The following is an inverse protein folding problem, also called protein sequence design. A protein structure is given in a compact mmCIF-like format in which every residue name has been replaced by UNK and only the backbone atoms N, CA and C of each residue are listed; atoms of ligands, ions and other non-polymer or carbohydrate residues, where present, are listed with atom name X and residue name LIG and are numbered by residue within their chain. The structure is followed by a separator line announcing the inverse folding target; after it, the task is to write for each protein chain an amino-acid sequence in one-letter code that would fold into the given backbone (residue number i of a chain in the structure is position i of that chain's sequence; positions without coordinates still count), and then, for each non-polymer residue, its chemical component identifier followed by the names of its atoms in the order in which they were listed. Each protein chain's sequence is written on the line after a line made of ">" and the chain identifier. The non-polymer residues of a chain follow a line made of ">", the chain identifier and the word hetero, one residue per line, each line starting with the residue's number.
data_IF_483991145937
#
_entry.id   IF_483991145937
#
_cell.length_a   1.000
_cell.length_b   1.000
_cell.length_c   1.000
_cell.angle_alpha   90.00
_cell.angle_beta   90.00
_cell.angle_gamma   90.00
#
_symmetry.space_group_name_H-M   'P 1'
#
loop_
_entity.id
_entity.type
_entity.pdbx_description
1 polymer ?
#
# COMPACT_ATOMS: atom_id res chain seq x y z
N UNK A 1 -17.41 -3.12 9.79
CA UNK A 1 -16.42 -2.91 9.25
C UNK A 1 -15.81 -4.17 9.02
N UNK A 2 -15.26 -4.44 8.40
CA UNK A 2 -14.73 -6.50 8.85
C UNK A 2 -13.08 -6.17 9.11
N UNK A 3 -12.55 -6.96 9.57
CA UNK A 3 -11.20 -6.87 9.53
C UNK A 3 -10.56 -7.36 7.96
N UNK A 4 -11.26 -7.95 7.55
CA UNK A 4 -10.96 -8.44 6.31
C UNK A 4 -10.91 -7.29 5.49
N UNK A 5 -12.07 -6.08 5.75
CA UNK A 5 -12.07 -5.08 4.46
C UNK A 5 -11.02 -3.91 4.99
N UNK A 6 -10.24 -4.16 6.15
CA UNK A 6 -9.34 -3.22 6.56
C UNK A 6 -8.33 -4.05 6.02
N UNK A 7 -8.23 -4.96 5.51
CA UNK A 7 -6.47 -5.81 4.81
C UNK A 7 -6.88 -5.72 3.51
N UNK A 8 -7.93 -5.82 3.10
CA UNK A 8 -8.44 -5.07 1.26
C UNK A 8 -8.28 -3.95 1.16
N UNK A 9 -8.54 -2.75 2.04
CA UNK A 9 -8.42 -1.52 2.10
C UNK A 9 -6.48 -1.52 1.98
N UNK A 10 -5.40 -1.92 2.75
CA UNK A 10 -4.24 -2.28 3.60
C UNK A 10 -3.71 -2.35 2.54
N UNK A 11 -3.64 -3.59 1.40
CA UNK A 11 -3.68 -4.21 -0.07
C UNK A 11 -3.39 -3.26 -1.02
N UNK A 12 -5.13 -2.70 -0.83
CA UNK A 12 -5.12 -1.53 -2.12
C UNK A 12 -4.45 -0.53 -1.77
N UNK A 13 -3.51 -0.53 -0.69
CA UNK A 13 -2.93 0.81 -0.05
C UNK A 13 -1.64 0.48 -0.52
N UNK A 14 -1.05 -0.64 -0.56
CA UNK A 14 0.36 -1.00 -0.70
C UNK A 14 0.56 -1.06 -2.23
N UNK A 15 -0.42 -1.48 -3.09
CA UNK A 15 -0.20 -1.34 -4.30
C UNK A 15 -0.31 0.35 -5.21
N UNK A 16 -1.58 1.03 -4.48
CA UNK A 16 -0.92 2.53 -4.81
C UNK A 16 0.55 2.82 -3.98
N UNK A 17 1.14 2.94 -3.05
CA UNK A 17 2.44 2.85 -2.69
C UNK A 17 3.53 2.14 -3.34
N UNK A 18 3.00 0.68 -4.39
CA UNK A 18 4.34 0.13 -5.24
C UNK A 18 4.27 1.08 -6.77
N UNK A 19 3.00 1.55 -7.24
CA UNK A 19 2.77 2.39 -8.02
C UNK A 19 3.58 4.10 -7.38
N UNK A 20 3.62 4.48 -6.80
CA UNK A 20 4.07 5.86 -6.15
C UNK A 20 5.28 5.66 -5.85
N UNK A 21 5.72 4.48 -5.41
CA UNK A 21 7.47 4.28 -5.38
C UNK A 21 8.35 3.97 -6.98
N UNK A 22 7.57 3.29 -7.94
CA UNK A 22 7.71 3.08 -9.24
C UNK A 22 7.76 4.85 -9.59
N UNK A 23 6.62 5.68 -9.82
CA UNK A 23 6.67 6.87 -9.73
C UNK A 23 7.81 7.69 -9.10
N UNK A 24 8.05 7.31 -7.78
CA UNK A 24 9.30 8.06 -7.03
C UNK A 24 10.34 7.64 -7.45
N UNK A 25 10.80 6.46 -8.18
CA UNK A 25 12.09 6.30 -8.74
C UNK A 25 12.65 7.37 -9.57
N UNK A 26 11.42 7.94 -10.45
CA UNK A 26 11.39 8.72 -10.98
C UNK A 26 12.37 10.58 -10.90
N UNK A 27 11.69 10.36 -9.26
CA UNK A 27 12.38 11.84 -8.23
C UNK A 27 13.72 10.47 -7.23
N UNK A 28 14.74 10.83 -8.18
CA UNK A 28 16.25 11.29 -7.97
C UNK A 28 16.29 12.04 -7.53
N UNK A 29 15.73 13.21 -6.79
CA UNK A 29 16.35 14.27 -6.37
C UNK A 29 17.55 15.04 -5.09
N UNK A 30 18.07 13.40 -4.80
CA UNK A 30 19.05 14.39 -3.79
C UNK A 30 20.38 13.98 -4.89
N UNK A 31 20.44 13.15 -5.78
CA UNK A 31 21.26 12.99 -7.30
C UNK A 31 21.31 13.68 -8.05
N UNK A 32 19.80 14.06 -8.49
CA UNK A 32 19.65 15.18 -9.16
C UNK A 32 20.50 17.14 -8.75
N UNK A 33 20.14 16.93 -7.49
CA UNK A 33 20.66 18.25 -6.89
C UNK A 33 22.61 17.79 -6.79
N UNK A 34 22.84 16.93 -6.71
CA UNK A 34 24.85 16.47 -6.33
C UNK A 34 25.18 16.45 -7.86
N UNK A 35 24.48 16.17 -8.63
CA UNK A 35 25.06 15.88 -10.07
C UNK A 35 24.09 17.68 -10.76
N UNK A 36 23.41 18.38 -10.23
CA UNK A 36 23.02 19.71 -10.81
C UNK A 36 24.46 20.96 -10.14
N UNK A 37 24.53 20.08 -8.54
CA UNK A 37 25.42 21.63 -8.17
C UNK A 37 27.42 21.21 -8.98
N UNK A 38 27.36 19.96 -9.26
CA UNK A 38 28.30 19.50 -10.30
C UNK A 38 28.02 20.04 -11.39
N UNK A 39 26.99 19.93 -12.21
CA UNK A 39 27.26 20.89 -13.60
C UNK A 39 27.08 22.44 -13.60
N UNK A 40 26.70 23.08 -12.40
CA UNK A 40 26.94 24.47 -12.24
C UNK A 40 28.46 24.50 -11.74
N UNK A 41 29.22 24.35 -11.08
CA UNK A 41 30.45 24.42 -11.19
C UNK A 41 31.45 24.61 -12.71
N UNK A 42 30.79 22.95 -13.00
CA UNK A 42 32.00 22.57 -14.71
C UNK A 42 31.19 24.38 -15.38
N UNK A 43 30.17 24.49 -15.03
CA UNK A 43 29.74 25.96 -15.97
C UNK A 43 30.64 27.21 -15.10
N UNK A 44 30.57 27.28 -13.87
CA UNK A 44 31.58 28.51 -13.83
C UNK A 44 32.73 28.95 -13.95
N UNK A 45 33.72 27.35 -13.77
CA UNK A 45 34.53 27.18 -14.06
C UNK A 45 34.82 27.45 -15.59
N UNK A 46 33.80 27.06 -16.36
CA UNK A 46 34.18 27.43 -17.99
C UNK A 46 33.90 28.67 -17.88
N UNK A 47 33.25 29.38 -17.65
CA UNK A 47 33.12 31.20 -17.16
C UNK A 47 34.46 31.73 -16.93
N UNK A 48 35.00 31.65 -16.00
CA UNK A 48 35.89 32.14 -15.18
C UNK A 48 37.54 31.37 -15.87
N UNK A 49 37.33 30.77 -16.85
CA UNK A 49 38.50 30.42 -18.17
C UNK A 49 37.90 30.69 -19.61
N UNK A 50 37.19 31.86 -19.43
CA UNK A 50 36.84 32.71 -20.48
C UNK A 50 37.25 34.10 -20.20
N UNK A 51 37.26 34.32 -18.97
CA UNK A 51 37.79 35.97 -18.51
C UNK A 51 39.38 35.57 -18.62
N UNK A 52 39.82 34.66 -17.94
CA UNK A 52 41.23 34.69 -18.24
C UNK A 52 42.44 34.47 -19.77
N UNK A 53 41.79 33.75 -20.83
CA UNK A 53 41.52 33.75 -22.11
C UNK A 53 41.41 34.97 -22.63
N UNK A 54 40.69 35.82 -22.05
CA UNK A 54 40.24 37.18 -22.78
C UNK A 54 41.42 38.58 -21.79
N UNK A 55 41.49 38.04 -20.78
CA UNK A 55 42.81 38.94 -20.33
C UNK A 55 44.07 38.68 -20.70
N UNK A 56 44.51 37.58 -21.08
CA UNK A 56 45.50 37.19 -21.66
C UNK A 56 45.59 38.10 -23.10
N UNK A 57 44.24 38.00 -23.52
CA UNK A 57 44.13 38.48 -25.26
C UNK A 57 44.39 39.85 -25.54
N UNK A 58 44.32 40.61 -24.11
CA UNK A 58 44.15 42.02 -23.96
C UNK A 58 45.21 42.95 -23.60
N UNK A 59 46.59 42.10 -22.84
CA UNK A 59 47.74 42.63 -21.94
C UNK A 59 48.78 42.38 -23.61
N UNK A 60 48.59 42.14 -24.78
CA UNK A 60 49.49 42.22 -25.84
C UNK A 60 49.62 43.06 -26.80
N UNK A 61 48.33 44.30 -26.13
CA UNK A 61 48.31 45.63 -27.02
C UNK A 61 49.26 46.50 -26.71
N UNK A 62 50.51 46.65 -27.08
CA UNK A 62 51.16 47.88 -27.10
C UNK A 62 52.56 47.25 -28.27
N UNK A 63 53.07 48.46 -28.76
CA UNK A 63 54.06 48.28 -29.66
C UNK A 63 54.38 47.68 -31.00
N UNK A 64 53.67 49.07 -32.01
CA UNK A 64 54.74 49.25 -32.45
C UNK A 64 54.49 48.74 -34.21
N UNK A 65 54.37 49.41 -35.07
CA UNK A 65 53.66 50.10 -36.92
C UNK A 65 54.72 49.44 -37.90
N UNK A 66 54.09 48.49 -39.06
CA UNK A 66 54.31 48.76 -40.29
C UNK A 66 55.96 48.04 -40.82
N UNK A 67 55.43 46.85 -40.74
CA UNK A 67 55.77 46.10 -42.43
C UNK A 67 54.85 44.17 -41.99
N UNK A 68 53.57 44.46 -41.79
CA UNK A 68 53.18 43.33 -40.86
C UNK A 68 51.53 42.62 -41.20
N UNK A 69 51.03 42.75 -42.42
CA UNK A 69 49.99 42.18 -43.24
C UNK A 69 50.14 40.96 -43.74
N UNK A 70 51.28 40.31 -43.96
CA UNK A 70 51.59 39.00 -44.15
C UNK A 70 52.16 37.97 -42.94
N UNK A 71 53.02 38.86 -42.19
CA UNK A 71 53.28 38.04 -40.98
C UNK A 71 52.09 37.69 -39.83
N UNK A 72 51.19 39.29 -39.64
CA UNK A 72 50.26 38.97 -38.81
C UNK A 72 49.33 37.75 -39.02
N UNK A 73 49.22 37.73 -40.52
CA UNK A 73 47.58 37.11 -40.87
C UNK A 73 48.86 35.54 -40.44
N UNK A 74 50.27 35.34 -40.60
CA UNK A 74 50.38 34.27 -40.47
C UNK A 74 50.65 33.53 -38.77
N UNK A 75 50.76 34.86 -38.03
CA UNK A 75 50.67 35.03 -36.61
C UNK A 75 49.20 34.46 -35.79
N UNK A 76 48.45 35.30 -36.49
CA UNK A 76 46.83 34.78 -36.30
C UNK A 76 46.40 33.04 -36.40
N UNK A 77 46.87 33.12 -37.52
CA UNK A 77 46.53 31.52 -37.86
C UNK A 77 47.11 30.43 -37.04
N UNK A 78 48.48 31.25 -36.66
CA UNK A 78 49.63 29.91 -35.52
C UNK A 78 48.66 30.27 -34.06
N UNK A 79 47.75 31.47 -33.43
CA UNK A 79 47.31 32.04 -32.42
C UNK A 79 45.75 30.91 -32.41
N UNK A 80 45.21 30.69 -33.96
CA UNK A 80 44.32 30.34 -33.89
C UNK A 80 44.65 28.67 -33.50
N UNK A 81 45.49 28.35 -34.30
CA UNK A 81 45.73 26.82 -34.07
C UNK A 81 46.05 26.20 -32.70
N UNK A 82 47.15 26.97 -31.80
CA UNK A 82 46.84 27.47 -30.69
C UNK A 82 46.11 27.32 -29.67
N UNK A 83 45.22 27.90 -29.66
CA UNK A 83 43.60 28.01 -28.97
C UNK A 83 43.19 26.99 -29.27
N UNK A 84 43.02 26.39 -30.75
CA UNK A 84 42.06 25.12 -30.85
C UNK A 84 43.17 24.06 -30.43
N UNK A 85 43.90 23.82 -30.34
CA UNK A 85 44.61 22.73 -29.39
C UNK A 85 44.73 22.65 -28.07
N UNK A 86 44.55 23.95 -27.41
CA UNK A 86 44.22 24.24 -25.90
C UNK A 86 43.12 24.11 -26.00
N UNK A 87 42.15 24.25 -26.55
CA UNK A 87 40.81 24.39 -26.54
C UNK A 87 40.16 22.48 -26.52
N UNK A 88 41.09 21.66 -27.47
CA UNK A 88 40.71 20.31 -27.81
C UNK A 88 41.60 19.69 -26.66
N UNK A 89 42.68 20.02 -26.51
CA UNK A 89 43.43 19.68 -24.65
C UNK A 89 42.50 19.29 -23.71
N UNK A 90 41.69 20.79 -23.40
CA UNK A 90 40.62 20.90 -22.14
C UNK A 90 39.19 20.02 -22.40
N UNK A 91 39.27 19.78 -24.16
CA UNK A 91 37.66 18.66 -24.07
C UNK A 91 38.14 17.24 -23.34
N UNK A 92 39.26 17.32 -24.16
CA UNK A 92 39.68 15.79 -23.93
C UNK A 92 39.71 15.16 -22.73
N UNK A 93 40.43 16.51 -21.94
CA UNK A 93 40.45 16.36 -20.42
C UNK A 93 38.95 16.02 -19.65
N UNK A 94 38.03 16.86 -20.01
CA UNK A 94 36.71 16.70 -19.45
C UNK A 94 35.94 15.64 -19.63
N UNK A 95 35.86 15.22 -21.17
CA UNK A 95 36.06 13.66 -21.50
C UNK A 95 36.41 12.71 -20.85
N UNK A 96 37.71 12.81 -20.39
CA UNK A 96 38.02 11.77 -19.73
C UNK A 96 37.60 11.67 -18.57
N UNK A 97 37.49 12.68 -17.75
CA UNK A 97 36.95 13.17 -15.92
C UNK A 97 35.44 12.02 -16.47
N UNK A 98 34.29 12.93 -17.16
CA UNK A 98 33.27 12.14 -17.80
C UNK A 98 33.36 10.88 -17.62
N UNK A 99 34.04 10.12 -18.10
CA UNK A 99 34.13 8.19 -18.47
C UNK A 99 34.66 7.58 -16.86
N UNK A 100 35.67 8.35 -16.58
CA UNK A 100 35.86 8.06 -14.96
C UNK A 100 34.76 8.12 -14.14
N UNK A 101 33.99 9.19 -14.37
CA UNK A 101 32.68 9.62 -13.47
C UNK A 101 31.74 8.44 -13.34
N UNK A 102 31.25 8.46 -14.92
CA UNK A 102 30.18 7.00 -15.31
C UNK A 102 30.62 5.95 -15.27
N UNK A 103 32.30 5.11 -15.33
CA UNK A 103 32.68 4.15 -14.55
C UNK A 103 32.55 3.67 -12.87
N UNK A 104 33.30 4.96 -12.28
CA UNK A 104 32.65 5.33 -10.44
C UNK A 104 30.64 4.84 -10.30
N UNK A 105 29.89 5.48 -11.36
CA UNK A 105 28.62 5.53 -11.16
C UNK A 105 27.97 3.84 -11.38
N UNK A 106 28.80 3.37 -12.44
CA UNK A 106 28.22 1.83 -12.79
C UNK A 106 28.95 1.01 -11.57
N UNK A 107 30.08 1.19 -11.28
CA UNK A 107 30.82 0.49 -10.16
C UNK A 107 29.71 0.73 -8.81
N UNK A 108 29.00 1.24 -8.47
CA UNK A 108 28.48 1.82 -7.36
C UNK A 108 26.71 1.43 -7.45
N UNK A 109 26.35 1.31 -8.54
CA UNK A 109 25.20 0.83 -8.95
C UNK A 109 24.71 -0.61 -8.57
N UNK A 110 24.31 -1.27 -7.71
CA UNK A 110 23.75 -2.34 -7.26
C UNK A 110 22.96 -2.62 -8.48
N UNK A 111 23.71 -3.99 -9.11
CA UNK A 111 23.36 -4.93 -10.27
C UNK A 111 21.59 -5.18 -10.67
N UNK A 112 20.82 -5.18 -11.29
CA UNK A 112 19.76 -5.73 -11.56
C UNK A 112 19.53 -6.65 -11.15
N UNK A 113 20.13 -7.67 -11.27
CA UNK A 113 20.12 -9.35 -10.58
C UNK A 113 20.06 -9.01 -9.16
N UNK A 114 20.92 -8.33 -8.68
CA UNK A 114 21.41 -8.17 -6.86
C UNK A 114 19.50 -7.30 -6.43
N UNK A 115 19.09 -6.18 -6.93
CA UNK A 115 18.26 -5.75 -6.58
C UNK A 115 16.97 -6.65 -6.42
N UNK A 116 16.90 -7.44 -7.91
CA UNK A 116 15.78 -8.40 -7.89
C UNK A 116 15.99 -9.66 -6.70
N UNK A 117 17.25 -10.07 -6.21
CA UNK A 117 17.28 -11.25 -5.60
C UNK A 117 17.00 -10.46 -4.30
N UNK A 118 17.49 -9.46 -3.87
CA UNK A 118 17.34 -8.60 -2.64
C UNK A 118 15.76 -8.72 -2.53
N UNK A 119 15.38 -7.78 -3.22
CA UNK A 119 13.59 -7.52 -3.12
C UNK A 119 12.69 -8.97 -3.30
N UNK A 120 12.87 -10.01 -3.90
CA UNK A 120 12.70 -10.65 -3.70
C UNK A 120 12.94 -11.75 -2.81
N UNK A 121 13.69 -11.91 -1.89
CA UNK A 121 13.92 -12.38 -0.75
C UNK A 121 12.87 -11.57 0.37
N UNK A 122 13.16 -9.99 0.32
CA UNK A 122 12.10 -9.14 0.95
C UNK A 122 10.60 -9.86 1.18
N UNK A 123 10.44 -9.69 0.01
CA UNK A 123 8.76 -9.86 -0.35
C UNK A 123 8.44 -11.34 0.03
N UNK A 124 9.59 -12.53 0.05
CA UNK A 124 8.91 -13.80 0.09
C UNK A 124 9.29 -13.85 1.70
N UNK A 125 9.50 -12.91 2.37
CA UNK A 125 9.97 -12.87 4.44
C UNK A 125 8.47 -12.12 4.56
N UNK A 126 8.08 -11.09 3.68
CA UNK A 126 6.67 -10.52 4.25
C UNK A 126 5.67 -11.19 3.56
N UNK A 127 5.24 -12.23 2.52
CA UNK A 127 4.36 -12.67 2.79
C UNK A 127 4.11 -13.93 2.82
N UNK A 128 5.10 -14.66 3.88
CA UNK A 128 5.51 -15.82 4.96
C UNK A 128 5.12 -14.79 6.26
N UNK A 129 5.58 -13.86 6.64
CA UNK A 129 4.97 -13.13 7.65
C UNK A 129 3.40 -12.83 7.24
N UNK A 130 2.85 -12.37 6.59
CA UNK A 130 1.18 -11.92 6.26
C UNK A 130 0.74 -13.46 6.63
N UNK A 131 1.22 -14.96 5.94
CA UNK A 131 0.48 -16.44 5.84
C UNK A 131 0.46 -16.49 7.50
N UNK A 132 1.07 -16.48 8.17
CA UNK A 132 1.55 -16.48 9.45
C UNK A 132 0.45 -16.13 10.03
N UNK A 133 0.35 -14.49 10.61
CA UNK A 133 -0.64 -13.72 10.72
C UNK A 133 -1.61 -13.76 10.74
N UNK A 134 -2.51 -14.10 9.55
CA UNK A 134 -3.55 -14.74 8.75
C UNK A 134 -4.08 -15.90 9.29
N UNK A 135 -2.70 -17.08 9.20
CA UNK A 135 -3.66 -18.37 10.37
C UNK A 135 -3.89 -17.90 11.74
N UNK A 136 -3.09 -17.06 12.62
CA UNK A 136 -3.13 -16.86 13.80
C UNK A 136 -4.62 -15.75 14.35
N UNK A 137 -4.82 -15.55 13.36
CA UNK A 137 -6.60 -14.29 13.17
C UNK A 137 -7.25 -15.71 13.25
N UNK A 138 -7.50 -16.52 12.07
CA UNK A 138 -8.24 -17.98 12.32
C UNK A 138 -8.77 -18.82 12.77
N UNK A 139 -7.18 -19.23 13.60
CA UNK A 139 -7.24 -19.40 14.79
C UNK A 139 -7.87 -18.98 16.09
N UNK A 140 -7.76 -17.48 16.37
CA UNK A 140 -8.57 -16.92 17.29
C UNK A 140 -10.26 -16.37 16.99
N UNK A 141 -10.07 -16.28 15.70
CA UNK A 141 -11.36 -16.49 15.48
C UNK A 141 -12.33 -18.04 16.25
N UNK A 142 -11.94 -18.79 15.53
CA UNK A 142 -12.18 -19.79 16.01
C UNK A 142 -12.37 -20.40 17.52
N UNK A 143 -10.92 -20.02 18.28
CA UNK A 143 -11.35 -20.40 19.66
C UNK A 143 -12.15 -19.16 20.18
N UNK A 144 -12.40 -18.34 19.35
CA UNK A 144 -13.27 -17.19 19.86
C UNK A 144 -14.91 -17.42 19.46
N UNK A 145 -15.32 -18.62 18.50
CA UNK A 145 -16.46 -19.01 18.71
C UNK A 145 -16.75 -20.01 19.37
N UNK A 146 -15.69 -21.02 19.46
CA UNK A 146 -15.96 -21.66 20.63
C UNK A 146 -16.15 -21.79 22.14
N UNK A 147 -15.62 -20.31 22.81
CA UNK A 147 -15.87 -19.49 23.73
C UNK A 147 -17.67 -19.25 23.49
N UNK A 148 -17.93 -19.05 22.12
CA UNK A 148 -19.11 -18.06 22.37
C UNK A 148 -19.89 -19.36 22.35
N UNK A 149 -20.07 -20.59 21.85
CA UNK A 149 -20.99 -21.38 22.17
C UNK A 149 -21.29 -22.08 23.55
N UNK A 150 -19.71 -21.77 24.28
CA UNK A 150 -19.77 -22.48 25.05
C UNK A 150 -20.82 -20.89 26.23
N UNK A 151 -20.97 -20.35 26.11
CA UNK A 151 -21.03 -18.65 26.67
C UNK A 151 -22.71 -19.26 26.51
N UNK A 152 -23.24 -19.29 25.22
CA UNK A 152 -24.70 -19.55 24.94
C UNK A 152 -25.36 -20.94 25.33
N UNK A 153 -24.42 -22.61 25.56
CA UNK A 153 -24.68 -23.28 25.99
C UNK A 153 -25.05 -22.86 27.68
N UNK A 154 -24.26 -22.08 28.60
CA UNK A 154 -24.45 -21.63 29.51
C UNK A 154 -25.70 -20.98 29.64
N UNK A 155 -25.71 -19.88 28.93
CA UNK A 155 -26.72 -19.37 29.15
C UNK A 155 -28.15 -19.61 28.60
N UNK A 156 -27.86 -20.73 28.04
CA UNK A 156 -29.54 -22.03 27.60
C UNK A 156 -30.12 -22.69 28.87
N UNK A 157 -28.56 -22.90 29.67
CA UNK A 157 -28.88 -23.63 31.21
C UNK A 157 -29.55 -22.91 32.23
N UNK A 158 -29.36 -21.76 31.87
CA UNK A 158 -29.79 -20.48 33.08
C UNK A 158 -31.02 -20.03 32.43
N UNK A 159 -31.26 -19.68 31.71
CA UNK A 159 -32.43 -19.43 30.75
C UNK A 159 -33.89 -21.27 31.42
N UNK A 160 -32.74 -22.26 31.03
CA UNK A 160 -33.74 -23.60 31.47
C UNK A 160 -34.28 -23.66 32.99
N UNK A 161 -33.33 -23.18 33.75
CA UNK A 161 -33.24 -23.40 35.18
C UNK A 161 -34.34 -21.77 35.62
N UNK A 162 -34.29 -20.91 35.10
CA UNK A 162 -35.25 -19.83 35.46
C UNK A 162 -36.63 -20.17 35.21
N UNK A 163 -36.68 -20.62 33.71
CA UNK A 163 -38.18 -20.98 33.81
C UNK A 163 -38.65 -21.52 34.66
N UNK A 164 -37.87 -22.48 35.84
CA UNK A 164 -38.70 -23.61 36.51
C UNK A 164 -38.88 -22.78 37.88
N UNK A 165 -38.64 -21.62 37.56
CA UNK A 165 -38.77 -20.29 38.96
C UNK A 165 -40.22 -19.84 39.30
N UNK A 166 -41.10 -20.93 40.18
CA UNK A 166 -42.28 -20.16 40.79
C UNK A 166 -42.42 -18.86 40.67
N UNK A 167 -41.51 -18.12 41.24
CA UNK A 167 -41.53 -16.34 41.20
C UNK A 167 -42.08 -16.17 39.44
N UNK A 168 -42.50 -15.37 39.68
CA UNK A 168 -43.07 -14.71 38.10
C UNK A 168 -41.81 -13.28 38.22
N UNK A 169 -41.99 -12.90 39.22
CA UNK A 169 -40.87 -11.34 39.58
C UNK A 169 -39.24 -11.91 38.74
N UNK A 170 -39.01 -12.52 39.38
CA UNK A 170 -37.47 -13.16 39.60
C UNK A 170 -37.43 -13.84 38.57
N UNK A 171 -38.38 -14.60 37.29
CA UNK A 171 -38.26 -15.15 36.18
C UNK A 171 -37.96 -14.30 35.52
N UNK A 172 -38.91 -13.06 35.38
CA UNK A 172 -38.89 -11.87 34.18
C UNK A 172 -37.24 -11.11 34.21
N UNK A 173 -37.07 -11.14 35.75
CA UNK A 173 -35.69 -10.34 35.82
C UNK A 173 -35.05 -11.04 35.17
N UNK A 174 -34.53 -12.22 35.59
CA UNK A 174 -33.64 -13.51 34.99
C UNK A 174 -33.67 -13.48 33.35
N UNK A 175 -34.58 -13.44 32.96
CA UNK A 175 -35.16 -13.69 31.34
C UNK A 175 -34.48 -12.35 30.75
N UNK A 176 -34.93 -11.13 31.40
CA UNK A 176 -34.84 -10.07 30.80
C UNK A 176 -33.28 -9.73 30.78
N UNK A 177 -32.40 -10.13 31.88
CA UNK A 177 -31.00 -9.62 32.17
C UNK A 177 -30.38 -10.75 31.27
N UNK A 178 -30.43 -12.07 30.51
CA UNK A 178 -30.27 -12.87 29.58
C UNK A 178 -29.96 -12.27 28.46
N UNK A 179 -31.39 -11.90 27.95
CA UNK A 179 -31.58 -11.19 27.13
C UNK A 179 -30.79 -10.24 27.09
N UNK A 180 -30.09 -9.15 27.99
CA UNK A 180 -29.70 -8.02 27.49
C UNK A 180 -28.20 -8.42 26.83
N UNK A 181 -27.55 -9.78 28.06
CA UNK A 181 -26.15 -10.24 27.62
C UNK A 181 -26.01 -10.69 26.10
N UNK A 182 -27.01 -11.82 25.64
CA UNK A 182 -27.47 -12.08 24.51
C UNK A 182 -27.28 -11.28 23.41
N UNK A 183 -27.97 -9.97 23.50
CA UNK A 183 -27.91 -8.67 22.62
C UNK A 183 -26.26 -8.36 22.73
N UNK A 184 -25.50 -8.52 23.07
CA UNK A 184 -23.86 -7.54 23.60
C UNK A 184 -22.81 -8.95 22.95
N UNK A 185 -23.50 -10.02 22.95
CA UNK A 185 -22.70 -11.12 22.67
C UNK A 185 -22.42 -10.96 21.16
N UNK A 186 -21.30 -11.15 20.40
CA UNK A 186 -20.62 -11.09 18.86
C UNK A 186 -21.69 -12.48 18.18
N UNK A 187 -21.62 -12.14 16.87
CA UNK A 187 -22.70 -12.96 16.15
C UNK A 187 -22.46 -14.05 15.54
N UNK A 188 -22.45 -15.26 15.81
CA UNK A 188 -22.14 -16.44 15.55
C UNK A 188 -21.58 -16.71 14.16
N UNK A 189 -20.70 -17.86 13.54
CA UNK A 189 -19.95 -17.52 12.21
C UNK A 189 -21.25 -18.15 11.52
N UNK A 190 -22.20 -19.17 11.70
CA UNK A 190 -23.61 -18.98 10.59
C UNK A 190 -24.32 -18.04 10.68
N UNK A 191 -24.62 -16.99 11.96
CA UNK A 191 -25.04 -15.93 11.56
C UNK A 191 -24.48 -14.60 10.66
N UNK A 192 -23.02 -14.71 10.72
CA UNK A 192 -22.31 -13.49 10.10
C UNK A 192 -22.06 -13.88 8.70
N UNK A 193 -22.16 -15.95 8.34
CA UNK A 193 -22.47 -15.87 6.93
C UNK A 193 -23.76 -15.74 6.77
N UNK A 194 -25.27 -15.78 6.85
CA UNK A 194 -26.61 -14.97 6.84
C UNK A 194 -26.09 -14.03 6.38
N UNK A 195 -25.51 -13.11 7.21
CA UNK A 195 -25.60 -11.77 6.90
C UNK A 195 -24.85 -11.23 5.56
N UNK A 196 -23.65 -12.18 5.59
CA UNK A 196 -22.99 -11.77 4.69
C UNK A 196 -23.72 -11.65 2.83
N UNK A 197 -24.18 -12.85 3.02
CA UNK A 197 -25.24 -13.31 2.17
C UNK A 197 -26.42 -12.54 1.91
N UNK A 198 -27.26 -12.25 2.75
CA UNK A 198 -27.89 -10.82 2.44
C UNK A 198 -27.40 -9.58 2.03
N UNK A 199 -26.50 -9.74 2.61
CA UNK A 199 -25.73 -7.91 1.90
C UNK A 199 -25.79 -8.16 0.38
N UNK A 200 -25.01 -9.43 0.12
CA UNK A 200 -25.25 -9.35 -1.87
C UNK A 200 -26.47 -9.55 -2.37
N UNK A 201 -27.44 -10.08 -1.86
CA UNK A 201 -28.44 -10.33 -2.20
C UNK A 201 -30.05 -9.43 -1.98
N UNK A 202 -29.74 -8.98 -0.67
CA UNK A 202 -30.35 -8.13 -0.31
C UNK A 202 -31.33 -8.70 0.31
N UNK A 203 -32.34 -9.84 -0.64
CA UNK A 203 -33.79 -10.23 -0.19
C UNK A 203 -33.50 -12.05 -0.28
N UNK A 204 -34.02 -13.09 0.32
CA UNK A 204 -34.06 -14.48 -0.02
C UNK A 204 -34.94 -15.46 0.85
N UNK A 205 -35.13 -16.06 -0.07
CA UNK A 205 -36.56 -17.39 0.62
C UNK A 205 -35.66 -18.14 1.45
N UNK A 206 -36.63 -18.65 2.36
CA UNK A 206 -35.67 -19.51 3.62
C UNK A 206 -35.15 -21.12 2.84
N UNK A 207 -35.90 -21.21 1.96
CA UNK A 207 -35.63 -22.22 0.87
C UNK A 207 -33.96 -22.01 0.30
N UNK A 208 -33.67 -21.28 -0.16
CA UNK A 208 -32.70 -21.06 -0.67
C UNK A 208 -31.41 -20.43 -0.12
N UNK A 209 -31.76 -20.08 1.04
CA UNK A 209 -30.76 -19.93 2.30
C UNK A 209 -30.41 -20.75 3.26
N UNK A 210 -31.54 -22.01 3.25
CA UNK A 210 -30.91 -23.04 4.08
C UNK A 210 -30.24 -24.02 3.07
N UNK A 211 -30.51 -23.97 1.56
CA UNK A 211 -29.47 -24.55 0.79
C UNK A 211 -28.35 -24.13 0.24
N UNK A 212 -27.62 -22.86 0.89
CA UNK A 212 -26.51 -22.35 0.50
C UNK A 212 -25.84 -22.73 2.19
N UNK A 213 -26.79 -22.30 3.14
CA UNK A 213 -25.89 -22.79 4.08
C UNK A 213 -25.99 -24.36 4.59
N UNK A 214 -26.29 -25.36 3.81
CA UNK A 214 -26.32 -26.80 4.05
C UNK A 214 -27.14 -27.12 5.34
N UNK A 215 -28.38 -26.83 5.59
CA UNK A 215 -28.78 -26.83 6.52
C UNK A 215 -30.14 -26.93 6.15
N UNK A 216 -30.93 -27.68 7.59
CA UNK A 216 -32.70 -28.17 7.18
C UNK A 216 -33.25 -26.45 7.31
N UNK A 217 -34.77 -26.25 6.81
CA UNK A 217 -35.26 -25.21 7.22
C UNK A 217 -35.81 -24.81 8.28
N UNK A 218 -35.64 -26.09 9.07
CA UNK A 218 -36.02 -25.87 11.00
C UNK A 218 -35.20 -25.47 11.24
N UNK A 219 -34.17 -25.86 11.21
CA UNK A 219 -32.70 -24.91 11.67
C UNK A 219 -32.34 -23.65 11.14
N UNK A 220 -32.62 -23.13 10.06
CA UNK A 220 -32.43 -21.94 9.65
C UNK A 220 -33.82 -21.40 9.96
N UNK A 221 -34.89 -22.05 10.57
CA UNK A 221 -36.00 -20.83 11.25
C UNK A 221 -35.76 -20.30 12.73
N UNK A 222 -34.92 -21.86 13.40
CA UNK A 222 -34.64 -21.59 14.45
C UNK A 222 -33.22 -19.76 14.34
N UNK A 223 -32.07 -20.71 13.98
CA UNK A 223 -31.05 -19.74 13.62
C UNK A 223 -31.59 -18.09 13.23
N UNK A 224 -32.66 -17.84 12.21
CA UNK A 224 -33.26 -16.93 12.14
C UNK A 224 -34.38 -16.12 13.35
N UNK A 225 -34.74 -16.87 14.11
CA UNK A 225 -35.55 -16.47 14.98
C UNK A 225 -34.27 -15.85 16.29
N UNK A 226 -33.43 -16.99 16.71
CA UNK A 226 -31.90 -15.71 17.38
C UNK A 226 -31.89 -14.64 16.95
N UNK A 227 -31.34 -14.72 15.29
CA UNK A 227 -30.92 -13.70 14.03
C UNK A 227 -31.32 -12.41 14.86
N UNK A 228 -33.27 -12.06 14.69
CA UNK A 228 -34.05 -11.39 15.07
C UNK A 228 -33.97 -10.62 16.52
N UNK A 229 -33.66 -11.99 17.70
CA UNK A 229 -33.51 -11.27 18.62
C UNK A 229 -32.05 -10.37 18.66
N UNK A 230 -31.23 -10.47 18.09
CA UNK A 230 -29.81 -10.57 18.67
C UNK A 230 -29.60 -9.12 17.56
N UNK A 231 -30.06 -9.43 16.50
CA UNK A 231 -29.73 -8.03 15.64
C UNK A 231 -31.05 -7.66 14.98
N UNK A 232 -31.37 -6.55 15.36
CA UNK A 232 -32.45 -5.55 14.80
C UNK A 232 -32.45 -5.11 13.15
N UNK A 233 -31.55 -5.92 12.66
CA UNK A 233 -30.56 -5.46 11.34
C UNK A 233 -31.71 -6.63 10.07
N UNK A 234 -31.73 -7.52 10.70
CA UNK A 234 -33.03 -8.47 9.70
C UNK A 234 -34.38 -8.60 10.27
N UNK A 235 -35.18 -8.65 9.15
CA UNK A 235 -36.64 -8.37 8.51
C UNK A 235 -37.02 -9.53 7.80
N UNK A 236 -38.23 -10.67 8.87
CA UNK A 236 -38.83 -12.13 8.22
C UNK A 236 -40.31 -11.29 7.72
N UNK A 237 -40.28 -11.90 6.40
CA UNK A 237 -41.01 -11.54 5.80
C UNK A 237 -42.31 -12.53 4.70
N UNK A 238 -43.56 -12.64 4.74
CA UNK A 238 -43.66 -13.96 4.07
C UNK A 238 -44.29 -12.91 2.41
N UNK A 239 -44.64 -13.76 1.21
CA UNK A 239 -43.76 -13.31 0.11
C UNK A 239 -44.54 -15.20 -0.74
N UNK A 240 -45.83 -14.63 -1.62
CA UNK A 240 -46.34 -15.89 -2.10
C UNK A 240 -46.53 -17.30 -1.68
N UNK A 241 -47.09 -17.02 -0.03
CA UNK A 241 -46.83 -17.81 1.05
C UNK A 241 -45.82 -18.95 1.34
N UNK A 242 -44.61 -18.12 0.96
CA UNK A 242 -43.12 -18.54 1.86
C UNK A 242 -42.32 -17.61 2.60
N UNK A 243 -41.66 -18.34 3.25
CA UNK A 243 -41.02 -17.27 4.02
C UNK A 243 -39.59 -16.86 3.75
N UNK A 244 -39.80 -15.49 3.76
CA UNK A 244 -38.45 -14.70 2.85
C UNK A 244 -37.76 -13.84 4.40
N UNK A 245 -36.59 -13.21 4.00
CA UNK A 245 -35.82 -12.72 4.87
C UNK A 245 -35.19 -11.35 3.96
N UNK A 246 -34.61 -10.47 4.65
CA UNK A 246 -34.31 -9.57 4.13
C UNK A 246 -33.38 -8.78 5.46
N UNK A 247 -32.45 -7.77 4.72
CA UNK A 247 -31.59 -7.00 5.79
C UNK A 247 -32.93 -5.45 5.18
N UNK A 248 -33.06 -4.98 7.08
CA UNK A 248 -33.71 -3.84 7.45
C UNK A 248 -32.74 -2.86 6.50
N UNK A 249 -32.91 -2.00 5.83
CA UNK A 249 -32.75 -1.01 5.61
C UNK A 249 -32.43 0.12 6.43
N UNK A 250 -31.19 0.73 7.03
CA UNK A 250 -31.17 1.76 7.32
C UNK A 250 -31.80 2.70 7.58
#
# INVERSE_FOLDING_TARGET
>A
MSIIDKLKSLFKRSKAIKSDVEQKVEEKEPVAKTIKSDVEAIVSDGQTIKSDVEAIVSDEKDYLSVTKESTLLLEKKKEEELLTGITIGYASKTLQNIEESIARIEKTIPSKEWIKNELNEYFTKLIESIKIALKAIDEHESRSSLRYESIESALNRIEEIASNIKDKFQKEEIIKGLSEIRKNLPLSSRMKEVMEILKEKKEMSYEELAQKLGISISALRGLLSEMCRRTSEIERFEKDGKGWIRLKSP
#
